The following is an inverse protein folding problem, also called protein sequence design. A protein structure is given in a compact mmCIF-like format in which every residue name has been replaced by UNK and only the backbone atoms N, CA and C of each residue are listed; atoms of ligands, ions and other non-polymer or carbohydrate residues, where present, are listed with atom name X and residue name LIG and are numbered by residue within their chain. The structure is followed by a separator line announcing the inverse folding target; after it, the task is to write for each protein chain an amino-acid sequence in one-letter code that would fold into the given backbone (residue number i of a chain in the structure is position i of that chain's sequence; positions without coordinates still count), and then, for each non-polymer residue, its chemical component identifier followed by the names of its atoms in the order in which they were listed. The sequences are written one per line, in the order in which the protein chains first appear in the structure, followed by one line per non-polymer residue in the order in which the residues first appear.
data_IF_468985501372
#
_entry.id   IF_468985501372
#
_cell.length_a   1.000
_cell.length_b   1.000
_cell.length_c   1.000
_cell.angle_alpha   90.00
_cell.angle_beta   90.00
_cell.angle_gamma   90.00
#
_symmetry.space_group_name_H-M   'P 1'
#
loop_
_entity.id
_entity.type
_entity.pdbx_description
1 polymer ?
#
# COMPACT_ATOMS: atom_id res chain seq x y z
N UNK A 1 44.28 13.34 19.96
CA UNK A 1 43.40 14.13 20.48
C UNK A 1 42.84 14.81 21.48
N UNK A 2 42.40 13.95 21.83
CA UNK A 2 41.73 14.54 23.39
C UNK A 2 43.03 15.37 24.22
N UNK A 3 43.77 14.84 24.62
CA UNK A 3 44.95 15.32 25.21
C UNK A 3 45.35 16.84 24.73
N UNK A 4 45.44 16.76 22.95
CA UNK A 4 46.22 17.74 22.45
C UNK A 4 44.93 19.34 22.57
N UNK A 5 43.84 18.76 22.66
CA UNK A 5 42.27 19.50 22.46
C UNK A 5 42.56 20.36 24.42
N UNK A 6 42.69 19.40 24.93
CA UNK A 6 42.35 19.61 27.01
C UNK A 6 43.79 20.54 27.16
N UNK A 7 44.94 20.34 26.43
CA UNK A 7 46.11 21.30 26.61
C UNK A 7 45.92 22.95 26.50
N UNK A 8 45.29 22.89 25.08
CA UNK A 8 45.05 24.20 23.93
C UNK A 8 43.76 24.53 24.47
N UNK A 9 42.62 24.46 25.29
CA UNK A 9 41.68 25.12 25.65
C UNK A 9 41.61 24.45 26.73
N UNK A 10 42.13 24.10 27.70
CA UNK A 10 41.56 23.47 29.38
C UNK A 10 42.27 24.42 29.88
N UNK A 11 42.24 24.65 31.67
CA UNK A 11 42.49 25.10 32.29
C UNK A 11 42.76 24.25 33.82
N UNK A 12 43.20 24.53 34.76
CA UNK A 12 43.89 23.84 35.84
C UNK A 12 42.22 23.25 36.33
N UNK A 13 41.26 24.21 36.23
CA UNK A 13 39.84 23.90 36.77
C UNK A 13 39.08 23.34 35.86
N UNK A 14 39.28 23.07 34.39
CA UNK A 14 38.18 23.24 33.55
C UNK A 14 39.32 22.09 32.33
N UNK A 15 38.48 21.32 32.21
CA UNK A 15 38.86 19.90 31.14
C UNK A 15 37.66 20.30 30.26
N UNK A 16 37.71 20.51 28.83
CA UNK A 16 37.07 20.39 27.59
C UNK A 16 36.37 19.12 27.28
N UNK A 17 37.06 18.41 27.13
CA UNK A 17 37.44 16.96 26.66
C UNK A 17 37.62 15.79 27.16
N UNK A 18 36.22 15.25 28.45
CA UNK A 18 36.65 14.02 28.90
C UNK A 18 36.10 12.73 28.03
N UNK A 19 37.16 11.44 28.09
CA UNK A 19 37.30 10.67 27.30
C UNK A 19 37.39 9.71 28.07
N UNK A 20 36.16 8.61 28.16
CA UNK A 20 36.04 7.52 28.47
C UNK A 20 36.39 6.13 27.78
N UNK A 21 37.23 5.72 28.15
CA UNK A 21 37.71 4.38 27.77
C UNK A 21 37.76 2.70 28.16
N UNK A 22 36.60 3.07 29.02
CA UNK A 22 36.56 1.71 29.74
C UNK A 22 35.20 1.55 29.76
N UNK A 23 34.48 0.60 30.32
CA UNK A 23 32.83 0.16 30.72
C UNK A 23 32.59 1.53 31.68
N UNK A 24 31.47 1.86 31.47
CA UNK A 24 31.01 2.98 32.63
C UNK A 24 29.70 2.07 33.39
N UNK A 25 29.60 1.97 34.19
CA UNK A 25 28.28 1.92 34.96
C UNK A 25 26.96 2.27 34.58
N UNK A 26 25.71 1.57 34.59
CA UNK A 26 24.63 1.51 34.03
C UNK A 26 24.02 2.94 34.40
N UNK A 27 24.29 2.87 35.57
CA UNK A 27 23.76 3.84 36.53
C UNK A 27 24.08 5.38 36.24
N UNK A 28 25.33 5.58 36.26
CA UNK A 28 26.43 6.46 35.51
C UNK A 28 26.13 7.00 34.12
N UNK A 29 26.01 5.94 33.37
CA UNK A 29 25.76 5.78 31.85
C UNK A 29 24.44 6.60 31.53
N UNK A 30 23.18 6.41 32.10
CA UNK A 30 21.82 7.26 32.50
C UNK A 30 22.42 8.69 33.12
N UNK A 31 22.82 8.74 33.55
CA UNK A 31 23.12 9.86 34.61
C UNK A 31 23.74 10.82 33.22
N UNK A 32 24.54 10.45 32.73
CA UNK A 32 25.39 11.21 31.94
C UNK A 32 24.45 11.47 30.70
N UNK A 33 23.45 10.76 30.22
CA UNK A 33 22.68 10.98 29.12
C UNK A 33 21.59 11.85 29.59
N UNK A 34 21.05 11.96 31.38
CA UNK A 34 20.00 12.79 31.29
C UNK A 34 20.45 14.43 31.60
N UNK A 35 21.63 14.55 32.09
CA UNK A 35 22.14 16.03 31.84
C UNK A 35 23.07 16.17 30.68
N UNK A 36 22.57 15.53 29.88
CA UNK A 36 23.39 16.50 28.13
C UNK A 36 22.71 16.85 27.93
N UNK A 37 23.28 18.57 27.52
CA UNK A 37 22.88 19.46 26.69
C UNK A 37 22.61 18.82 25.51
N UNK A 38 23.42 18.03 24.31
CA UNK A 38 22.51 17.97 23.32
C UNK A 38 23.66 16.27 23.14
N UNK A 39 22.83 15.38 22.40
CA UNK A 39 23.40 14.47 21.90
C UNK A 39 23.67 14.06 20.52
N UNK A 40 25.02 13.92 20.63
CA UNK A 40 25.73 13.71 19.33
C UNK A 40 26.49 12.52 18.55
N UNK A 41 25.62 11.88 17.68
CA UNK A 41 26.01 10.37 17.72
C UNK A 41 26.60 10.33 15.78
N UNK A 42 27.67 10.42 15.64
CA UNK A 42 28.09 10.32 14.19
C UNK A 42 28.60 9.12 13.58
N UNK A 43 28.34 7.90 14.14
CA UNK A 43 28.34 6.29 13.28
C UNK A 43 28.66 6.64 12.31
N UNK A 44 29.53 5.99 11.59
CA UNK A 44 29.85 5.58 9.78
C UNK A 44 28.99 4.74 9.61
N UNK A 45 28.61 3.38 10.31
CA UNK A 45 28.06 2.38 9.80
C UNK A 45 27.63 1.91 11.37
N UNK A 46 26.17 2.03 11.29
CA UNK A 46 25.27 1.37 12.59
C UNK A 46 23.78 0.63 11.99
N UNK A 47 24.18 -0.84 11.75
CA UNK A 47 22.54 -0.86 12.19
C UNK A 47 21.24 -0.77 12.56
N UNK A 48 21.80 -0.88 14.35
CA UNK A 48 20.43 -0.04 15.21
C UNK A 48 21.51 0.52 16.42
N UNK A 49 21.19 1.82 16.22
CA UNK A 49 21.69 2.63 17.27
C UNK A 49 21.30 2.61 18.42
N UNK A 50 21.01 1.98 19.22
CA UNK A 50 20.46 1.83 20.81
C UNK A 50 20.15 3.10 21.49
N UNK A 51 21.85 3.36 21.66
CA UNK A 51 22.18 4.88 22.39
C UNK A 51 21.05 6.49 21.88
N UNK A 52 20.90 6.77 20.91
CA UNK A 52 20.35 7.55 19.91
C UNK A 52 18.71 6.90 21.07
N UNK A 53 18.46 6.05 20.90
CA UNK A 53 16.65 5.51 21.49
C UNK A 53 16.87 5.96 23.32
N UNK A 54 18.12 5.25 24.18
CA UNK A 54 17.88 5.53 25.28
C UNK A 54 18.38 7.15 25.77
N UNK A 55 19.13 7.97 24.97
CA UNK A 55 18.98 9.33 24.69
C UNK A 55 18.09 9.84 25.36
N UNK A 56 17.01 9.82 24.14
CA UNK A 56 15.57 10.11 23.79
C UNK A 56 14.85 9.78 25.17
N UNK A 57 14.80 8.35 25.79
CA UNK A 57 13.78 7.96 26.97
C UNK A 57 14.72 8.89 28.21
N UNK A 58 16.38 8.99 28.18
CA UNK A 58 16.32 9.71 29.28
C UNK A 58 16.55 11.31 29.59
N UNK A 59 16.15 12.06 28.16
CA UNK A 59 15.80 14.12 28.04
C UNK A 59 14.56 13.97 28.51
N UNK A 60 13.74 13.07 29.02
CA UNK A 60 12.60 13.47 29.33
C UNK A 60 11.94 14.68 30.20
N UNK A 61 13.10 15.44 31.39
CA UNK A 61 12.87 16.67 31.92
C UNK A 61 14.06 17.74 31.24
N UNK A 62 14.76 17.53 30.54
CA UNK A 62 15.66 18.80 29.79
C UNK A 62 15.32 19.05 28.22
N UNK A 63 15.19 17.71 27.80
CA UNK A 63 14.66 17.89 26.00
C UNK A 63 15.89 18.66 25.08
N UNK A 64 17.11 17.67 25.58
CA UNK A 64 18.24 17.75 24.66
C UNK A 64 18.03 17.38 23.20
N UNK A 65 18.55 18.25 22.42
CA UNK A 65 18.33 17.80 20.77
C UNK A 65 19.01 16.85 20.71
N UNK A 66 18.96 15.80 19.66
CA UNK A 66 19.34 14.77 19.18
C UNK A 66 19.79 14.90 17.87
N UNK A 67 21.64 14.96 17.78
CA UNK A 67 22.43 15.23 16.38
C UNK A 67 22.47 13.81 15.90
N UNK A 68 21.98 13.34 14.71
CA UNK A 68 22.22 11.66 14.44
C UNK A 68 22.93 11.61 12.44
N UNK A 69 24.00 10.88 12.98
CA UNK A 69 24.03 10.17 11.77
C UNK A 69 23.11 10.02 10.47
N UNK A 70 23.50 10.39 9.53
CA UNK A 70 22.31 9.96 8.09
C UNK A 70 23.04 8.07 8.04
N UNK A 71 23.75 7.71 8.61
CA UNK A 71 24.17 6.59 8.24
C UNK A 71 23.41 5.25 9.59
N UNK A 72 23.16 6.03 10.27
CA UNK A 72 22.54 5.10 11.53
C UNK A 72 21.41 4.64 10.99
N UNK A 73 21.20 3.25 11.51
CA UNK A 73 19.79 2.60 10.60
C UNK A 73 18.40 3.41 11.74
N UNK A 74 18.36 4.18 12.78
CA UNK A 74 17.47 4.53 13.12
C UNK A 74 17.41 6.47 12.52
N UNK A 75 17.99 6.43 11.42
CA UNK A 75 18.11 8.02 11.15
C UNK A 75 16.62 8.16 10.32
N UNK A 76 16.30 7.01 9.32
CA UNK A 76 15.07 7.27 8.85
C UNK A 76 13.79 7.19 9.49
N UNK A 77 13.88 6.75 10.78
CA UNK A 77 12.56 6.61 11.72
C UNK A 77 12.57 7.80 12.90
N UNK A 78 13.55 8.68 13.22
CA UNK A 78 14.31 9.22 13.96
C UNK A 78 13.79 11.01 13.15
N UNK A 79 12.75 11.05 12.30
CA UNK A 79 12.44 11.89 11.82
C UNK A 79 12.84 13.48 12.60
N UNK A 80 12.14 13.56 13.86
CA UNK A 80 12.43 15.28 14.18
C UNK A 80 14.45 15.41 15.27
N UNK A 81 15.16 14.17 14.54
CA UNK A 81 16.47 14.36 14.88
C UNK A 81 17.11 15.44 14.07
N UNK A 82 18.22 15.62 14.22
CA UNK A 82 18.88 16.61 13.62
C UNK A 82 19.98 15.84 12.61
N UNK A 83 19.91 15.10 11.53
CA UNK A 83 20.14 14.37 10.35
C UNK A 83 21.67 14.80 10.19
N UNK A 84 22.59 14.54 9.81
CA UNK A 84 23.79 15.25 9.45
C UNK A 84 24.92 13.91 8.37
N UNK A 85 25.36 14.40 8.28
CA UNK A 85 26.64 13.39 7.56
C UNK A 85 27.84 13.58 8.47
N UNK A 86 28.09 12.35 8.93
CA UNK A 86 29.29 12.26 9.26
C UNK A 86 30.78 12.59 9.17
N UNK A 87 30.79 12.95 7.82
CA UNK A 87 32.04 13.01 6.91
C UNK A 87 31.90 14.54 6.55
N UNK A 88 31.27 15.60 6.87
CA UNK A 88 31.03 17.00 6.75
C UNK A 88 30.99 17.57 8.39
N UNK A 89 32.35 17.63 8.86
CA UNK A 89 32.94 18.19 10.17
C UNK A 89 31.94 19.55 9.88
N UNK A 90 32.34 20.82 8.70
CA UNK A 90 31.65 22.49 9.38
C UNK A 90 29.57 22.27 9.31
N UNK A 91 29.07 20.81 8.74
CA UNK A 91 27.90 20.40 8.88
C UNK A 91 27.48 19.71 10.02
N UNK A 92 28.58 19.17 10.60
CA UNK A 92 28.17 18.38 11.69
C UNK A 92 28.76 19.73 13.16
N UNK A 93 29.06 20.46 13.04
CA UNK A 93 29.95 21.36 13.82
C UNK A 93 28.64 22.56 13.64
N UNK A 94 27.98 23.34 12.75
CA UNK A 94 26.83 24.01 12.58
C UNK A 94 25.67 23.54 13.12
N UNK A 95 24.72 21.97 13.02
CA UNK A 95 24.37 21.38 13.78
C UNK A 95 24.41 21.66 15.15
N UNK A 96 25.58 21.38 15.57
CA UNK A 96 25.86 21.27 17.10
C UNK A 96 25.87 23.14 17.86
N UNK A 97 26.33 23.84 16.90
CA UNK A 97 26.05 25.22 17.43
C UNK A 97 24.19 25.65 17.38
N UNK A 98 23.60 25.11 16.44
CA UNK A 98 21.89 25.57 16.15
C UNK A 98 21.49 24.17 17.09
N UNK A 99 21.76 23.33 17.62
CA UNK A 99 21.36 22.28 18.24
C UNK A 99 21.12 23.09 20.15
N UNK A 100 22.33 23.80 20.33
CA UNK A 100 22.98 24.53 21.46
C UNK A 100 22.30 26.29 21.66
N UNK A 101 21.22 26.60 20.54
CA UNK A 101 21.05 27.91 20.30
C UNK A 101 19.53 27.40 19.71
N UNK A 102 19.03 26.88 20.15
CA UNK A 102 17.94 26.14 19.81
C UNK A 102 16.71 26.43 21.16
N UNK A 103 15.52 26.83 20.98
CA UNK A 103 14.19 27.75 21.58
C UNK A 103 14.00 26.56 22.11
N UNK A 104 13.49 26.96 23.58
CA UNK A 104 13.04 25.61 24.62
C UNK A 104 11.49 25.55 24.09
N UNK A 105 10.82 25.63 23.19
CA UNK A 105 10.00 25.65 22.19
C UNK A 105 10.11 24.38 21.45
N UNK A 106 10.91 24.63 20.56
CA UNK A 106 11.45 23.95 19.77
C UNK A 106 11.89 22.42 19.72
N UNK A 107 13.37 22.28 21.36
CA UNK A 107 13.46 21.49 21.76
C UNK A 107 12.19 20.74 22.43
N UNK A 108 11.22 20.88 23.16
CA UNK A 108 10.28 20.22 23.47
C UNK A 108 9.57 19.60 22.39
N UNK A 109 9.11 20.20 21.47
CA UNK A 109 8.30 19.75 20.31
C UNK A 109 9.15 18.89 19.85
N UNK A 110 10.68 19.21 19.30
CA UNK A 110 11.04 17.80 18.73
C UNK A 110 11.73 16.51 19.64
N UNK A 111 11.31 16.63 20.84
CA UNK A 111 11.67 15.83 22.26
C UNK A 111 10.57 14.87 21.83
N UNK A 112 9.40 15.85 22.34
CA UNK A 112 8.23 15.24 21.81
C UNK A 112 7.57 14.37 20.95
N UNK A 113 7.99 14.45 19.70
CA UNK A 113 8.03 13.50 18.69
C UNK A 113 9.05 12.23 18.82
N UNK A 114 9.95 12.37 19.23
CA UNK A 114 10.53 11.24 19.22
C UNK A 114 10.56 10.68 20.18
N UNK A 115 10.24 11.41 21.50
CA UNK A 115 10.18 10.38 22.78
C UNK A 115 8.90 9.46 22.16
N UNK A 116 7.45 9.96 21.36
CA UNK A 116 6.10 9.53 21.21
C UNK A 116 6.99 8.13 20.19
N UNK A 117 7.71 8.12 19.46
CA UNK A 117 7.91 7.17 18.05
C UNK A 117 8.50 6.09 19.67
N UNK A 118 9.26 6.73 20.06
CA UNK A 118 10.60 5.67 21.10
C UNK A 118 9.55 4.42 21.70
N UNK A 119 8.69 4.95 22.38
CA UNK A 119 7.42 4.82 23.21
C UNK A 119 7.03 3.90 22.76
N UNK A 120 5.99 4.34 21.83
CA UNK A 120 5.26 2.87 20.90
C UNK A 120 6.24 2.01 19.98
N UNK A 121 7.18 2.28 19.80
CA UNK A 121 7.82 0.91 19.00
C UNK A 121 8.55 0.61 19.92
N UNK A 122 8.43 -0.42 20.97
CA UNK A 122 9.46 -0.91 21.87
C UNK A 122 8.87 -2.02 21.27
N UNK A 123 9.97 -3.02 21.93
CA UNK A 123 10.06 -4.57 21.73
C UNK A 123 8.76 -5.35 21.80
N UNK A 124 8.12 -5.03 22.05
CA UNK A 124 6.38 -5.68 22.65
C UNK A 124 5.82 -5.07 21.04
N UNK A 125 5.87 -4.27 20.82
CA UNK A 125 5.63 -3.75 19.60
C UNK A 125 5.98 -4.40 18.55
N UNK A 126 7.28 -4.44 18.50
CA UNK A 126 7.98 -5.39 17.47
C UNK A 126 7.57 -6.62 17.15
N UNK A 127 7.75 -7.13 18.27
CA UNK A 127 7.05 -8.54 18.54
C UNK A 127 5.69 -9.10 17.82
N UNK A 128 4.28 -7.88 18.42
CA UNK A 128 3.54 -8.21 18.24
C UNK A 128 3.03 -8.12 16.65
N UNK A 129 3.47 -7.24 16.16
CA UNK A 129 3.61 -6.45 14.56
C UNK A 129 4.55 -7.51 13.81
N UNK A 130 5.38 -8.74 14.31
CA UNK A 130 6.09 -9.32 14.03
C UNK A 130 5.16 -10.90 13.57
N UNK A 131 4.29 -11.15 14.49
CA UNK A 131 3.74 -11.98 15.11
C UNK A 131 2.13 -11.86 13.91
N UNK A 132 1.62 -10.81 14.37
CA UNK A 132 0.55 -10.30 13.28
C UNK A 132 1.11 -10.44 11.60
N UNK A 133 2.27 -10.38 10.98
CA UNK A 133 2.77 -10.62 9.91
C UNK A 133 2.81 -11.88 9.18
N UNK A 134 3.55 -12.60 10.33
CA UNK A 134 3.64 -13.75 10.08
C UNK A 134 2.12 -14.76 9.92
N UNK A 135 1.36 -14.44 10.96
CA UNK A 135 0.11 -14.97 10.91
C UNK A 135 -0.62 -14.58 9.44
N UNK A 136 -0.48 -13.31 8.99
CA UNK A 136 -1.50 -13.02 7.57
C UNK A 136 -0.47 -13.50 6.82
N UNK A 137 0.91 -13.75 6.69
CA UNK A 137 1.37 -14.69 5.78
C UNK A 137 1.49 -15.83 5.64
N UNK A 138 1.13 -16.55 6.62
CA UNK A 138 0.84 -17.84 6.99
C UNK A 138 -0.54 -18.24 6.29
N UNK A 139 -1.68 -17.14 7.08
CA UNK A 139 -3.00 -17.53 5.99
C UNK A 139 -3.26 -17.49 4.86
N UNK A 140 -2.19 -16.08 3.71
CA UNK A 140 -1.96 -16.44 2.56
C UNK A 140 -1.69 -17.76 2.11
N UNK A 141 -1.01 -18.02 2.62
CA UNK A 141 0.12 -19.20 2.11
C UNK A 141 -0.52 -20.36 2.51
N UNK A 142 -1.05 -20.74 3.43
CA UNK A 142 -2.21 -21.77 3.34
C UNK A 142 -3.48 -21.99 2.68
N UNK A 143 -3.40 -20.70 1.66
CA UNK A 143 -4.95 -20.84 0.95
C UNK A 143 -3.98 -20.71 -0.32
N UNK A 144 -2.90 -20.32 -0.63
CA UNK A 144 -2.19 -20.87 -1.75
C UNK A 144 -1.60 -21.44 -2.15
N UNK A 145 -1.46 -22.78 -1.38
CA UNK A 145 -0.49 -24.07 -1.45
C UNK A 145 -1.04 -24.91 -2.53
N UNK A 146 -2.21 -25.00 -3.33
CA UNK A 146 -2.72 -25.56 -4.40
C UNK A 146 -2.70 -24.41 -5.75
N UNK A 147 -2.08 -24.74 -6.51
CA UNK A 147 -1.86 -24.38 -7.73
C UNK A 147 -3.60 -24.02 -8.36
N UNK A 148 -3.67 -22.57 -8.69
CA UNK A 148 -5.21 -22.49 -9.20
C UNK A 148 -5.71 -22.88 -10.08
N UNK A 149 -7.07 -23.85 -10.11
CA UNK A 149 -6.97 -24.80 -11.59
C UNK A 149 -7.75 -24.13 -12.93
N UNK A 150 -7.36 -24.37 -14.15
CA UNK A 150 -7.50 -23.81 -15.35
C UNK A 150 -9.54 -23.67 -14.94
N UNK A 151 -9.48 -22.97 -16.19
CA UNK A 151 -11.31 -22.14 -15.88
C UNK A 151 -11.72 -23.83 -16.92
N UNK A 152 -12.55 -23.96 -16.40
CA UNK A 152 -14.04 -25.21 -17.49
C UNK A 152 -14.66 -24.25 -17.93
N UNK A 153 -14.06 -24.04 -19.28
CA UNK A 153 -15.22 -22.81 -19.92
C UNK A 153 -16.87 -23.67 -20.23
N UNK A 154 -16.73 -25.01 -20.55
CA UNK A 154 -18.25 -25.50 -20.86
C UNK A 154 -18.99 -25.51 -19.92
N UNK A 155 -18.50 -25.91 -18.42
CA UNK A 155 -18.85 -25.28 -17.16
C UNK A 155 -19.44 -24.35 -16.83
N UNK A 156 -18.55 -23.50 -17.27
CA UNK A 156 -19.13 -21.94 -16.77
C UNK A 156 -20.02 -21.67 -17.71
N UNK A 157 -20.27 -21.90 -19.03
CA UNK A 157 -21.05 -21.05 -19.79
C UNK A 157 -22.34 -22.14 -19.56
N UNK A 158 -22.30 -23.25 -19.23
CA UNK A 158 -23.47 -24.07 -18.76
C UNK A 158 -24.30 -23.26 -17.19
N UNK A 159 -23.43 -22.93 -16.41
CA UNK A 159 -24.12 -22.02 -15.64
C UNK A 159 -24.62 -20.42 -15.63
N UNK A 160 -23.71 -20.28 -17.06
CA UNK A 160 -23.93 -18.81 -16.91
C UNK A 160 -25.41 -18.84 -18.03
N UNK A 161 -25.50 -19.58 -18.69
CA UNK A 161 -27.01 -19.95 -19.19
C UNK A 161 -27.87 -19.88 -18.27
N UNK A 162 -28.11 -20.69 -16.93
CA UNK A 162 -28.89 -20.75 -16.19
C UNK A 162 -29.41 -20.07 -15.29
N UNK A 163 -28.38 -19.22 -15.17
CA UNK A 163 -28.45 -18.12 -14.38
C UNK A 163 -29.27 -16.95 -14.80
N UNK A 164 -30.25 -16.48 -14.12
CA UNK A 164 -31.27 -15.32 -13.99
C UNK A 164 -30.93 -14.10 -14.14
N UNK A 165 -29.90 -13.88 -12.87
CA UNK A 165 -29.15 -12.17 -12.77
C UNK A 165 -27.29 -12.82 -12.74
N UNK A 166 -27.02 -11.93 -13.15
CA UNK A 166 -25.30 -12.23 -13.50
C UNK A 166 -24.92 -10.53 -13.41
N UNK A 167 -23.97 -10.99 -12.37
CA UNK A 167 -22.86 -9.66 -11.80
C UNK A 167 -21.92 -10.03 -12.14
N UNK A 168 -21.01 -9.26 -12.78
CA UNK A 168 -19.83 -9.48 -13.66
C UNK A 168 -18.78 -7.94 -13.15
N UNK A 169 -17.36 -8.79 -12.82
CA UNK A 169 -16.68 -7.40 -12.41
C UNK A 169 -15.13 -7.97 -13.53
N UNK A 170 -14.90 -6.83 -14.14
CA UNK A 170 -13.18 -7.52 -14.98
C UNK A 170 -12.28 -5.90 -14.87
N UNK A 171 -11.48 -6.64 -14.22
CA UNK A 171 -10.07 -5.41 -14.29
C UNK A 171 -9.70 -4.85 -15.80
N UNK A 172 -9.39 -3.67 -16.20
CA UNK A 172 -8.73 -3.64 -17.60
C UNK A 172 -7.48 -4.40 -17.95
N UNK A 173 -6.77 -3.42 -17.19
CA UNK A 173 -5.28 -3.64 -17.86
C UNK A 173 -4.15 -4.96 -17.48
N UNK A 174 -4.09 -5.68 -18.40
CA UNK A 174 -3.77 -7.41 -18.02
C UNK A 174 -5.04 -8.31 -17.78
N UNK A 175 -5.94 -8.02 -18.07
CA UNK A 175 -7.40 -8.40 -17.32
C UNK A 175 -7.96 -8.82 -19.24
N UNK A 176 -8.43 -7.53 -19.55
CA UNK A 176 -9.16 -7.07 -20.89
C UNK A 176 -7.94 -6.54 -21.72
N UNK A 177 -7.12 -5.82 -21.56
CA UNK A 177 -6.39 -6.34 -22.31
C UNK A 177 -4.51 -6.53 -22.38
N UNK A 178 -4.02 -6.49 -23.08
CA UNK A 178 -2.20 -6.84 -22.44
C UNK A 178 -2.03 -6.09 -21.98
N UNK A 179 -1.00 -6.24 -21.65
CA UNK A 179 -0.13 -5.17 -20.12
C UNK A 179 0.34 -4.38 -21.39
N UNK A 180 1.12 -3.34 -21.72
CA UNK A 180 1.91 -2.63 -22.49
C UNK A 180 2.96 -1.78 -21.98
N UNK A 181 3.77 -1.39 -22.49
CA UNK A 181 4.73 -0.30 -22.09
C UNK A 181 4.84 0.82 -21.66
N UNK A 182 3.71 1.53 -22.41
CA UNK A 182 3.14 2.87 -22.63
C UNK A 182 1.91 3.10 -22.13
N UNK A 183 1.09 3.53 -21.15
CA UNK A 183 0.07 3.16 -20.79
C UNK A 183 -0.99 3.62 -21.33
N UNK A 184 -1.24 4.98 -22.50
CA UNK A 184 -1.92 5.20 -23.23
C UNK A 184 -2.24 4.35 -24.64
N UNK A 185 -1.03 3.32 -24.85
CA UNK A 185 -1.55 2.46 -25.63
C UNK A 185 -2.49 1.09 -25.48
N UNK A 186 -2.69 1.40 -24.52
CA UNK A 186 -3.41 -0.02 -23.95
C UNK A 186 -5.00 0.10 -24.34
N UNK A 187 -5.21 0.84 -25.42
CA UNK A 187 -6.54 0.82 -26.10
C UNK A 187 -7.55 -0.31 -26.07
N UNK A 188 -8.52 -0.19 -25.88
CA UNK A 188 -9.42 -1.91 -26.34
C UNK A 188 -9.80 -2.14 -27.80
N UNK A 189 -9.70 -3.29 -27.82
CA UNK A 189 -9.83 -3.63 -29.29
C UNK A 189 -11.47 -3.71 -29.56
N UNK A 190 -11.63 -2.99 -30.38
CA UNK A 190 -12.95 -3.42 -31.54
C UNK A 190 -13.67 -4.82 -31.24
N UNK A 191 -12.99 -5.67 -31.07
CA UNK A 191 -13.74 -7.20 -31.04
C UNK A 191 -14.48 -7.16 -29.29
N UNK A 192 -13.45 -6.73 -28.07
CA UNK A 192 -13.43 -6.45 -26.66
C UNK A 192 -14.73 -5.67 -26.61
N UNK A 193 -14.84 -4.40 -27.17
CA UNK A 193 -15.76 -3.06 -27.28
C UNK A 193 -17.50 -4.00 -27.55
N UNK A 194 -17.15 -4.87 -28.99
CA UNK A 194 -18.71 -5.11 -29.10
C UNK A 194 -18.97 -6.40 -28.02
N UNK A 195 -18.03 -6.90 -27.77
CA UNK A 195 -18.70 -8.37 -26.35
C UNK A 195 -19.19 -7.65 -25.47
N UNK A 196 -18.45 -6.40 -24.76
CA UNK A 196 -18.83 -6.07 -23.71
C UNK A 196 -20.50 -4.96 -23.72
N UNK A 197 -20.25 -4.56 -24.87
CA UNK A 197 -21.57 -3.97 -25.60
C UNK A 197 -23.09 -4.96 -25.67
N UNK A 198 -22.57 -5.99 -26.29
CA UNK A 198 -23.45 -7.28 -26.33
C UNK A 198 -24.17 -7.56 -25.10
N UNK A 199 -22.87 -7.72 -23.56
CA UNK A 199 -23.77 -8.52 -22.92
C UNK A 199 -24.05 -7.14 -22.06
N UNK A 200 -23.85 -6.51 -22.26
CA UNK A 200 -24.57 -5.15 -21.36
C UNK A 200 -26.34 -4.70 -22.11
N UNK A 201 -26.08 -5.30 -23.23
CA UNK A 201 -27.33 -5.05 -23.97
C UNK A 201 -28.45 -6.04 -23.26
N UNK A 202 -28.51 -7.55 -22.92
CA UNK A 202 -29.00 -8.45 -21.73
C UNK A 202 -29.35 -7.66 -20.69
N UNK A 203 -30.61 -7.19 -20.40
CA UNK A 203 -31.26 -6.99 -19.27
C UNK A 203 -30.85 -8.14 -17.71
N UNK A 204 -30.40 -9.59 -17.88
CA UNK A 204 -30.14 -9.93 -16.73
C UNK A 204 -28.99 -9.72 -16.25
N UNK A 205 -27.79 -9.35 -16.81
CA UNK A 205 -26.65 -8.71 -16.90
C UNK A 205 -26.39 -7.52 -16.35
N UNK A 206 -25.27 -7.08 -15.25
CA UNK A 206 -24.81 -5.98 -14.87
C UNK A 206 -22.91 -6.36 -14.99
N UNK A 207 -22.81 -5.76 -15.72
CA UNK A 207 -21.30 -5.41 -15.83
C UNK A 207 -20.46 -4.32 -15.46
N UNK A 208 -19.48 -4.54 -14.81
CA UNK A 208 -18.87 -3.35 -14.45
C UNK A 208 -17.16 -3.65 -14.63
N UNK A 209 -16.70 -2.71 -14.88
CA UNK A 209 -15.03 -2.28 -15.52
C UNK A 209 -14.65 -2.06 -14.16
N UNK A 210 -13.78 -2.93 -13.28
CA UNK A 210 -12.65 -1.43 -12.62
C UNK A 210 -11.48 -1.75 -12.35
N UNK A 211 -10.79 -1.05 -12.68
CA UNK A 211 -9.75 -0.29 -12.98
C UNK A 211 -9.03 0.93 -12.42
N UNK A 212 -7.55 1.09 -11.88
CA UNK A 212 -6.60 1.94 -11.43
C UNK A 212 -6.29 3.05 -12.73
N UNK A 213 -7.20 2.83 -13.68
CA UNK A 213 -7.03 4.50 -14.81
C UNK A 213 -7.88 5.47 -14.03
N UNK A 214 -7.84 6.53 -14.52
CA UNK A 214 -8.79 7.93 -14.27
C UNK A 214 -9.93 8.15 -15.20
N UNK A 215 -10.89 8.75 -14.77
CA UNK A 215 -12.05 8.58 -14.92
C UNK A 215 -11.83 9.28 -16.79
N UNK A 216 -11.01 9.86 -16.73
CA UNK A 216 -11.10 10.40 -18.36
C UNK A 216 -10.96 9.42 -19.36
N UNK A 217 -9.79 8.64 -19.06
CA UNK A 217 -9.79 7.40 -20.04
C UNK A 217 -10.20 6.68 -20.23
N UNK A 218 -11.04 5.79 -19.16
CA UNK A 218 -12.49 5.05 -18.79
C UNK A 218 -13.58 5.92 -19.77
N UNK A 219 -13.82 6.87 -19.45
CA UNK A 219 -14.88 7.85 -20.38
C UNK A 219 -14.26 7.60 -21.77
N UNK A 220 -13.28 8.25 -22.31
CA UNK A 220 -13.00 7.99 -23.64
C UNK A 220 -13.07 6.63 -24.25
N UNK A 221 -12.12 5.88 -23.62
CA UNK A 221 -12.33 4.46 -24.18
C UNK A 221 -13.96 3.50 -24.15
N UNK A 222 -14.55 3.49 -22.92
CA UNK A 222 -15.61 2.80 -22.63
C UNK A 222 -16.82 3.59 -22.26
N UNK A 223 -16.83 4.70 -22.49
CA UNK A 223 -17.94 5.95 -22.14
C UNK A 223 -19.35 5.68 -22.97
N UNK A 224 -19.04 5.03 -24.79
CA UNK A 224 -19.80 5.17 -25.51
C UNK A 224 -20.41 3.33 -25.19
N UNK A 225 -20.27 2.85 -24.28
CA UNK A 225 -20.81 0.90 -24.45
C UNK A 225 -22.10 1.80 -23.05
N UNK A 226 -23.57 1.34 -23.54
CA UNK A 226 -24.55 1.57 -22.92
C UNK A 226 -24.44 0.52 -21.44
N UNK A 227 -25.08 0.86 -20.68
CA UNK A 227 -24.89 0.23 -19.60
C UNK A 227 -24.08 -0.41 -19.05
N UNK A 228 -22.95 -0.29 -18.84
CA UNK A 228 -21.46 -0.29 -19.01
C UNK A 228 -21.53 0.22 -17.38
N UNK A 229 -20.90 -0.77 -16.81
CA UNK A 229 -20.68 0.13 -15.13
C UNK A 229 -19.44 0.83 -15.21
N UNK A 230 -18.60 1.60 -14.68
CA UNK A 230 -17.48 2.30 -14.81
C UNK A 230 -17.10 2.15 -13.50
N UNK A 231 -15.66 1.90 -12.94
CA UNK A 231 -15.02 2.03 -11.16
C UNK A 231 -14.00 2.52 -12.14
N UNK A 232 -12.94 3.79 -11.86
CA UNK A 232 -11.96 4.36 -11.82
C UNK A 232 -11.10 4.56 -10.72
N UNK A 233 -9.57 5.17 -11.14
CA UNK A 233 -8.66 4.85 -9.76
C UNK A 233 -9.12 4.20 -8.51
N UNK A 234 -9.61 3.01 -8.87
CA UNK A 234 -9.20 1.83 -7.80
C UNK A 234 -10.92 1.58 -7.01
N UNK A 235 -11.78 2.69 -7.69
CA UNK A 235 -13.21 2.23 -6.71
C UNK A 235 -13.00 4.34 -6.54
N UNK A 236 -12.42 5.09 -6.40
CA UNK A 236 -12.45 6.69 -5.80
C UNK A 236 -13.53 7.10 -6.87
N UNK A 237 -13.71 6.82 -8.35
CA UNK A 237 -15.09 7.34 -8.88
C UNK A 237 -15.71 6.21 -9.36
N UNK A 238 -17.10 6.08 -9.56
CA UNK A 238 -18.35 4.84 -9.92
C UNK A 238 -19.14 5.71 -10.93
N UNK A 239 -19.35 5.02 -11.83
CA UNK A 239 -20.41 5.69 -13.21
C UNK A 239 -21.02 4.33 -13.32
N UNK A 240 -22.55 4.40 -12.76
CA UNK A 240 -23.28 3.66 -12.68
C UNK A 240 -23.89 3.33 -14.24
N UNK A 241 -24.03 1.49 -14.58
CA UNK A 241 -24.71 1.31 -15.31
C UNK A 241 -26.14 2.67 -15.93
N UNK A 242 -26.44 3.01 -17.28
CA UNK A 242 -27.00 3.77 -17.52
C UNK A 242 -27.41 4.89 -17.25
N UNK A 243 -26.01 5.34 -16.44
CA UNK A 243 -25.86 7.09 -16.06
C UNK A 243 -24.84 7.47 -16.45
N UNK A 244 -24.55 9.01 -16.85
CA UNK A 244 -23.80 9.46 -17.22
C UNK A 244 -22.88 10.81 -16.52
N UNK A 245 -23.02 10.43 -15.25
CA UNK A 245 -22.53 11.22 -14.07
C UNK A 245 -21.70 10.03 -13.03
N UNK A 246 -20.61 10.44 -12.67
CA UNK A 246 -19.75 10.14 -11.92
C UNK A 246 -19.92 10.39 -11.14
N UNK A 247 -20.09 9.73 -9.63
CA UNK A 247 -20.10 9.96 -8.59
C UNK A 247 -18.22 9.59 -7.69
N UNK A 248 -18.61 10.68 -6.92
CA UNK A 248 -17.00 10.84 -6.01
C UNK A 248 -16.93 10.24 -4.82
N UNK A 249 -16.29 9.29 -4.68
CA UNK A 249 -15.87 8.53 -3.28
C UNK A 249 -15.03 9.20 -2.36
N UNK A 250 -14.70 10.18 -2.70
CA UNK A 250 -13.80 10.85 -1.61
C UNK A 250 -14.31 11.81 -1.07
N UNK A 251 -15.65 12.53 -1.64
CA UNK A 251 -15.78 13.96 -0.95
C UNK A 251 -15.89 13.73 0.59
N UNK A 252 -16.20 12.82 1.36
CA UNK A 252 -16.22 12.48 2.77
C UNK A 252 -14.71 12.54 3.33
N UNK A 253 -13.49 11.94 2.28
CA UNK A 253 -12.75 11.34 2.99
C UNK A 253 -11.65 12.40 3.12
N UNK A 254 -11.10 12.74 4.17
CA UNK A 254 -9.99 14.02 4.98
C UNK A 254 -8.72 13.39 4.01
N UNK A 255 -8.24 14.41 2.92
CA UNK A 255 -7.05 14.20 2.15
C UNK A 255 -6.02 14.88 2.38
N UNK A 256 -5.99 15.44 3.39
CA UNK A 256 -5.44 16.33 4.36
C UNK A 256 -3.73 15.68 4.46
N UNK A 257 -3.60 14.14 4.20
CA UNK A 257 -2.75 13.84 4.30
C UNK A 257 -1.41 13.62 3.14
N UNK A 258 -1.86 14.14 2.00
CA UNK A 258 -1.74 14.20 0.81
C UNK A 258 -0.10 15.35 0.84
N UNK A 259 -0.69 16.36 1.77
CA UNK A 259 0.71 17.47 2.19
C UNK A 259 1.93 16.83 2.48
N UNK A 260 1.73 16.01 3.56
CA UNK A 260 2.84 15.80 4.36
C UNK A 260 3.28 14.00 3.38
N UNK A 261 2.74 13.43 2.85
CA UNK A 261 3.54 12.24 1.63
C UNK A 261 4.42 13.33 0.10
N UNK A 262 3.63 14.35 -0.23
CA UNK A 262 4.14 14.74 -1.08
C UNK A 262 5.30 15.31 -0.45
N UNK A 263 5.53 16.61 0.45
CA UNK A 263 6.97 15.92 1.56
C UNK A 263 8.08 15.59 1.76
N UNK A 264 7.73 14.42 2.10
CA UNK A 264 8.38 12.95 2.44
C UNK A 264 9.27 12.69 0.57
N UNK A 265 7.86 12.66 -0.29
CA UNK A 265 8.11 11.87 -1.73
C UNK A 265 9.16 13.41 -2.44
N UNK A 266 8.68 14.58 -2.50
CA UNK A 266 9.61 15.29 -2.97
C UNK A 266 11.62 15.17 -2.05
N UNK A 267 11.37 15.05 -0.78
CA UNK A 267 12.71 14.51 0.03
C UNK A 267 13.42 13.28 -1.13
N UNK A 268 12.78 12.16 -1.09
CA UNK A 268 13.58 10.95 -1.44
C UNK A 268 13.76 11.25 -3.06
N UNK A 269 12.84 11.74 -3.88
CA UNK A 269 13.04 12.23 -5.17
C UNK A 269 14.07 13.17 -5.37
N UNK A 270 14.51 14.22 -4.73
CA UNK A 270 15.60 14.77 -4.48
C UNK A 270 17.45 14.37 -4.57
N UNK A 271 17.22 13.40 -3.87
CA UNK A 271 18.31 12.49 -3.29
C UNK A 271 18.53 11.06 -4.67
N UNK A 272 17.03 10.55 -5.50
CA UNK A 272 17.24 9.26 -6.37
C UNK A 272 17.28 10.21 -7.42
N UNK A 273 17.88 10.12 -8.07
CA UNK A 273 17.93 10.18 -9.81
C UNK A 273 17.68 9.41 -10.62
N UNK A 274 16.32 9.91 -11.28
CA UNK A 274 15.50 9.06 -12.41
C UNK A 274 14.13 9.16 -11.48
N UNK A 275 13.78 9.29 -10.61
CA UNK A 275 12.89 8.94 -9.55
C UNK A 275 11.69 10.24 -10.29
N UNK A 276 10.51 10.27 -9.56
CA UNK A 276 9.65 11.39 -9.80
C UNK A 276 8.23 10.97 -9.45
N UNK A 277 7.83 11.99 -8.69
CA UNK A 277 6.49 11.89 -8.19
C UNK A 277 5.31 12.19 -8.93
N UNK A 278 4.02 11.65 -8.70
CA UNK A 278 3.08 11.33 -9.55
C UNK A 278 2.36 11.64 -9.14
N UNK A 279 0.91 12.87 -8.93
CA UNK A 279 -0.25 13.44 -8.12
C UNK A 279 -1.43 12.58 -9.21
N UNK A 280 -2.22 11.65 -8.03
CA UNK A 280 -3.66 11.33 -8.61
C UNK A 280 -4.42 11.82 -8.31
N UNK A 281 -6.25 11.98 -8.34
CA UNK A 281 -7.04 12.95 -7.53
C UNK A 281 -7.31 11.76 -6.21
N UNK A 282 -7.15 10.70 -6.02
CA UNK A 282 -7.16 9.69 -5.07
C UNK A 282 -5.75 9.35 -4.33
N UNK A 283 -4.63 9.30 -5.41
CA UNK A 283 -3.38 8.64 -4.32
C UNK A 283 -2.33 9.91 -4.82
N UNK A 284 -1.06 9.05 -4.61
CA UNK A 284 0.37 9.86 -5.00
C UNK A 284 1.23 8.96 -4.49
N UNK A 285 2.30 8.90 -5.90
CA UNK A 285 2.86 7.79 -6.24
C UNK A 285 4.65 8.31 -6.79
N UNK A 286 5.23 7.61 -5.87
CA UNK A 286 6.80 7.58 -6.04
C UNK A 286 7.34 6.53 -7.23
N UNK A 287 7.89 7.15 -8.21
CA UNK A 287 8.27 6.26 -9.63
C UNK A 287 10.03 6.00 -8.95
N UNK A 288 10.43 5.26 -8.79
CA UNK A 288 12.11 4.66 -8.96
C UNK A 288 12.44 3.76 -9.88
N UNK A 289 11.82 3.71 -11.22
CA UNK A 289 11.88 3.09 -12.39
C UNK A 289 13.09 3.00 -12.94
N UNK A 290 13.30 4.46 -13.22
CA UNK A 290 15.09 5.17 -13.82
C UNK A 290 15.96 5.44 -13.13
N UNK A 291 15.84 4.83 -11.62
CA UNK A 291 16.53 5.21 -10.34
C UNK A 291 17.88 4.06 -11.13
N UNK A 292 18.74 4.17 -10.24
CA UNK A 292 19.51 2.79 -10.41
C UNK A 292 19.17 1.49 -9.29
N UNK A 293 19.60 0.71 -9.64
CA UNK A 293 18.50 -0.36 -8.96
C UNK A 293 19.05 -0.03 -7.64
N UNK A 294 19.99 -0.37 -7.18
CA UNK A 294 20.18 -1.34 -5.62
C UNK A 294 20.07 0.11 -4.70
N UNK A 295 20.47 1.35 -5.10
CA UNK A 295 20.22 2.54 -4.46
C UNK A 295 18.54 3.39 -4.46
N UNK A 296 17.94 2.61 -5.73
CA UNK A 296 16.60 2.75 -5.59
C UNK A 296 15.59 1.91 -5.15
N UNK A 297 16.08 0.98 -4.38
CA UNK A 297 15.40 0.04 -3.83
C UNK A 297 16.19 0.26 -2.08
N UNK A 298 16.98 0.83 -2.13
CA UNK A 298 17.50 1.26 -0.90
C UNK A 298 16.47 2.31 -0.32
N UNK A 299 16.38 3.15 -1.29
CA UNK A 299 15.72 4.21 -0.87
C UNK A 299 14.04 4.50 -0.54
N UNK A 300 13.57 3.34 -1.64
CA UNK A 300 12.24 2.72 -1.40
C UNK A 300 11.93 2.20 -0.34
N UNK A 301 12.57 1.50 0.45
CA UNK A 301 12.82 1.13 1.75
C UNK A 301 13.04 1.82 2.97
N UNK A 302 13.82 2.89 2.62
CA UNK A 302 13.80 4.36 3.73
C UNK A 302 12.72 4.61 3.73
N UNK A 303 11.87 5.22 2.13
CA UNK A 303 10.88 5.93 2.09
C UNK A 303 9.70 5.56 2.71
N UNK A 304 9.52 3.75 2.32
CA UNK A 304 8.55 3.51 2.67
C UNK A 304 8.47 3.40 4.99
N UNK A 305 9.62 3.13 5.22
CA UNK A 305 9.77 3.04 6.52
C UNK A 305 9.09 4.77 7.37
N UNK A 306 9.81 5.71 6.53
CA UNK A 306 9.57 6.95 6.92
C UNK A 306 7.99 7.46 6.43
N UNK A 307 7.43 6.88 5.92
CA UNK A 307 5.81 6.84 5.64
C UNK A 307 4.99 5.97 6.60
N UNK A 308 5.38 4.64 6.90
CA UNK A 308 4.74 4.01 8.03
C UNK A 308 4.97 4.59 9.33
N UNK A 309 6.30 5.37 9.46
CA UNK A 309 5.85 6.22 10.85
C UNK A 309 5.09 7.52 11.06
N UNK A 310 5.77 7.89 9.92
CA UNK A 310 4.84 9.71 10.18
C UNK A 310 3.69 9.76 9.47
N UNK A 311 3.01 9.28 8.23
CA UNK A 311 1.50 8.70 7.84
C UNK A 311 1.12 7.83 8.31
N UNK A 312 1.10 6.95 8.11
CA UNK A 312 0.25 5.93 8.12
C UNK A 312 -0.27 5.36 9.73
N UNK A 313 0.89 5.54 10.35
CA UNK A 313 0.59 5.22 12.18
C UNK A 313 -0.47 6.49 12.32
N UNK A 314 -0.78 7.65 11.82
CA UNK A 314 -1.70 8.73 12.03
C UNK A 314 -3.01 8.96 11.57
N UNK A 315 -2.81 8.22 10.22
CA UNK A 315 -3.68 8.70 9.00
C UNK A 315 -4.48 7.26 8.59
N UNK A 316 -5.57 7.10 8.27
CA UNK A 316 -5.93 5.97 7.20
C UNK A 316 -5.68 6.05 5.95
N UNK A 317 -4.28 5.99 5.90
CA UNK A 317 -4.14 5.17 4.30
C UNK A 317 -3.17 3.89 4.33
N UNK A 318 -3.04 3.62 3.17
CA UNK A 318 -2.19 2.12 3.52
C UNK A 318 -0.99 2.35 1.89
N UNK A 319 0.20 1.83 2.18
CA UNK A 319 1.73 2.08 1.11
C UNK A 319 1.16 0.48 0.36
N UNK A 320 1.26 0.72 -0.75
CA UNK A 320 1.34 0.29 -2.20
C UNK A 320 2.78 0.10 -2.78
N UNK A 321 3.18 -1.37 -2.78
CA UNK A 321 4.80 -1.05 -3.12
C UNK A 321 4.27 -2.05 -4.45
N UNK A 322 4.46 -1.46 -5.21
CA UNK A 322 4.58 -1.81 -6.60
C UNK A 322 5.84 -2.47 -7.69
N UNK A 323 6.17 -2.49 -8.96
CA UNK A 323 7.11 -3.06 -9.41
C UNK A 323 8.04 -1.45 -9.18
N UNK A 324 8.62 -1.11 -8.64
CA UNK A 324 9.69 0.07 -8.86
C UNK A 324 8.76 1.30 -8.64
N UNK A 325 8.13 1.14 -7.85
CA UNK A 325 6.77 2.45 -7.55
C UNK A 325 6.16 2.50 -6.08
N UNK A 326 6.23 3.22 -5.41
CA UNK A 326 5.43 3.82 -3.84
C UNK A 326 4.72 4.16 -3.60
N UNK A 327 3.08 3.84 -4.14
CA UNK A 327 1.82 4.38 -3.88
C UNK A 327 1.08 4.90 -2.50
N UNK A 328 0.65 6.09 -1.95
CA UNK A 328 -0.08 5.82 -1.04
C UNK A 328 -1.50 6.68 -1.05
N UNK A 329 -2.31 5.25 -0.70
CA UNK A 329 -3.91 5.72 -1.06
C UNK A 329 -4.49 5.70 0.44
N UNK A 330 -5.48 6.54 0.43
CA UNK A 330 -6.91 5.88 1.51
C UNK A 330 -7.16 4.18 1.43
N UNK A 331 -6.70 4.02 2.85
CA UNK A 331 -7.34 2.37 3.28
C UNK A 331 -8.72 1.80 2.68
N UNK A 332 -9.69 2.96 2.99
CA UNK A 332 -10.78 2.75 2.10
C UNK A 332 -11.32 2.58 1.06
N UNK A 333 -10.32 2.26 0.20
CA UNK A 333 -10.25 2.68 -1.14
C UNK A 333 -9.59 1.96 -2.01
N UNK A 334 -10.42 0.79 -1.64
CA UNK A 334 -9.63 -0.31 -3.19
C UNK A 334 -11.01 -1.40 -3.84
N UNK A 335 -10.47 -2.22 -4.64
CA UNK A 335 -11.16 -2.83 -6.02
C UNK A 335 -12.53 -3.45 -4.71
N UNK A 336 -11.85 -4.23 -3.76
CA UNK A 336 -13.14 -5.25 -2.66
C UNK A 336 -13.67 -4.43 -1.94
N UNK A 337 -13.91 -3.41 -1.62
CA UNK A 337 -14.73 -2.38 -1.05
C UNK A 337 -15.84 -1.73 -1.97
N UNK A 338 -15.22 -1.25 -3.14
CA UNK A 338 -15.94 -0.91 -4.52
C UNK A 338 -16.96 -2.38 -4.81
N UNK A 339 -16.62 -3.69 -4.60
CA UNK A 339 -17.27 -4.97 -4.92
C UNK A 339 -18.15 -5.23 -4.68
N UNK A 340 -17.92 -4.75 -3.01
CA UNK A 340 -18.71 -5.11 -1.80
C UNK A 340 -20.01 -3.81 -1.94
N UNK A 341 -19.81 -2.66 -2.33
CA UNK A 341 -21.03 -1.73 -2.17
C UNK A 341 -22.04 -2.34 -3.50
N UNK A 342 -21.17 -2.24 -4.93
CA UNK A 342 -21.99 -2.72 -6.09
C UNK A 342 -22.87 -4.26 -5.58
N UNK A 343 -22.08 -5.17 -4.88
CA UNK A 343 -23.06 -6.30 -4.97
C UNK A 343 -24.38 -6.38 -3.25
N UNK A 344 -24.11 -5.25 -2.92
CA UNK A 344 -24.96 -5.10 -1.54
C UNK A 344 -26.68 -3.78 -2.53
N UNK A 345 -25.65 -3.59 -3.50
CA UNK A 345 -27.23 -2.53 -4.47
C UNK A 345 -27.75 -3.61 -6.06
N UNK A 346 -26.81 -4.98 -5.82
CA UNK A 346 -27.16 -5.84 -6.58
C UNK A 346 -27.85 -7.54 -5.68
N UNK A 347 -28.92 -7.22 -5.07
CA UNK A 347 -29.27 -8.21 -4.30
C UNK A 347 -29.97 -9.71 -5.29
N UNK A 348 -29.47 -10.75 -5.09
CA UNK A 348 -30.07 -11.70 -5.46
C UNK A 348 -29.63 -12.34 -7.09
N UNK A 349 -28.37 -11.59 -7.11
CA UNK A 349 -27.30 -12.54 -8.60
C UNK A 349 -27.14 -13.52 -8.36
N UNK A 350 -27.29 -14.54 -9.08
CA UNK A 350 -27.00 -15.94 -8.87
C UNK A 350 -25.86 -16.58 -9.59
N UNK A 351 -25.31 -15.81 -10.35
CA UNK A 351 -24.33 -15.91 -10.86
C UNK A 351 -22.83 -14.74 -11.04
N UNK A 352 -22.10 -15.01 -10.42
CA UNK A 352 -20.99 -13.64 -10.32
C UNK A 352 -19.68 -14.37 -10.94
N UNK A 353 -19.05 -13.33 -11.54
CA UNK A 353 -17.88 -13.40 -12.51
C UNK A 353 -17.17 -12.20 -11.75
N UNK A 354 -15.86 -12.59 -11.69
CA UNK A 354 -14.93 -11.37 -11.15
C UNK A 354 -13.08 -11.91 -11.55
N UNK A 355 -12.97 -11.03 -12.73
CA UNK A 355 -11.66 -11.34 -13.46
C UNK A 355 -10.30 -9.98 -13.39
N UNK A 356 -9.26 -10.52 -12.78
CA UNK A 356 -8.21 -9.91 -12.96
C UNK A 356 -6.85 -10.39 -12.91
N UNK A 357 -5.56 -9.33 -12.96
CA UNK A 357 -4.23 -9.95 -13.22
C UNK A 357 -3.29 -9.26 -12.34
N UNK A 358 -3.45 -8.42 -11.20
CA UNK A 358 -2.66 -8.13 -10.51
C UNK A 358 -2.90 -8.30 -8.98
N UNK A 359 -2.42 -7.18 -8.18
CA UNK A 359 -2.61 -7.64 -6.52
C UNK A 359 -3.45 -7.06 -6.12
N UNK A 360 -4.06 -5.54 -6.72
CA UNK A 360 -5.36 -4.99 -5.90
C UNK A 360 -6.63 -5.80 -6.56
N UNK A 361 -6.46 -6.67 -7.63
CA UNK A 361 -7.85 -7.81 -7.83
C UNK A 361 -7.87 -8.67 -6.75
N UNK A 362 -6.91 -9.20 -6.17
CA UNK A 362 -6.65 -10.24 -4.98
C UNK A 362 -8.37 -9.57 -3.57
N UNK A 363 -8.12 -8.15 -4.17
CA UNK A 363 -9.10 -7.82 -2.80
C UNK A 363 -10.10 -8.20 -3.27
N UNK A 364 -10.58 -8.06 -4.37
CA UNK A 364 -11.93 -8.34 -5.04
C UNK A 364 -12.10 -9.82 -4.80
N UNK A 365 -11.44 -10.60 -5.40
CA UNK A 365 -11.62 -12.07 -5.08
C UNK A 365 -11.78 -12.61 -3.39
N UNK A 366 -10.91 -12.01 -2.83
CA UNK A 366 -11.04 -12.05 -1.07
C UNK A 366 -12.56 -11.22 -0.72
N UNK A 367 -12.89 -10.11 -1.26
CA UNK A 367 -14.10 -9.66 -0.53
C UNK A 367 -15.84 -10.93 -1.19
N UNK A 368 -15.19 -10.72 -2.23
CA UNK A 368 -16.42 -12.12 -3.23
C UNK A 368 -16.69 -13.08 -2.38
N UNK A 369 -15.29 -13.86 -2.49
CA UNK A 369 -15.54 -15.30 -1.30
C UNK A 369 -15.66 -15.12 0.24
N UNK A 370 -15.70 -14.41 0.75
CA UNK A 370 -15.77 -13.46 2.33
C UNK A 370 -17.88 -13.49 1.81
N UNK A 371 -18.16 -12.68 1.21
CA UNK A 371 -19.46 -12.05 1.26
C UNK A 371 -20.15 -13.46 1.15
N UNK A 372 -19.90 -14.63 -0.28
CA UNK A 372 -20.51 -15.85 -0.17
C UNK A 372 -20.36 -16.85 0.48
N UNK A 373 -19.20 -16.75 1.39
CA UNK A 373 -19.15 -17.63 2.77
C UNK A 373 -20.46 -17.03 3.55
N UNK A 374 -20.05 -15.61 3.90
CA UNK A 374 -21.23 -15.14 5.46
C UNK A 374 -22.66 -15.48 4.40
N UNK A 375 -23.07 -15.54 3.37
CA UNK A 375 -24.59 -15.64 2.81
C UNK A 375 -24.58 -17.44 2.57
N UNK A 376 -23.46 -18.32 2.91
CA UNK A 376 -23.54 -19.69 2.72
C UNK A 376 -24.13 -19.78 4.99
N UNK A 377 -23.38 -19.38 5.72
CA UNK A 377 -23.55 -19.38 6.82
C UNK A 377 -25.15 -18.94 7.15
N UNK A 378 -25.40 -17.51 6.66
CA UNK A 378 -26.81 -17.35 6.88
C UNK A 378 -28.02 -18.36 6.67
N UNK A 379 -27.78 -18.39 5.56
CA UNK A 379 -28.46 -19.35 4.83
C UNK A 379 -28.42 -21.58 5.66
N UNK A 380 -27.23 -21.59 6.72
CA UNK A 380 -26.64 -22.75 6.82
C UNK A 380 -28.03 -22.71 8.49
N UNK A 381 -27.70 -21.27 8.72
CA UNK A 381 -28.53 -21.06 10.34
C UNK A 381 -30.29 -21.12 9.88
N UNK A 382 -30.54 -20.90 9.03
CA UNK A 382 -32.33 -20.59 8.73
C UNK A 382 -32.48 -21.89 7.82
N UNK A 383 -32.04 -22.53 6.87
CA UNK A 383 -32.26 -23.78 6.33
C UNK A 383 -32.12 -24.90 7.04
N UNK A 384 -30.94 -24.83 7.87
CA UNK A 384 -30.78 -26.34 8.47
C UNK A 384 -29.94 -27.18 7.35
N UNK A 385 -29.97 -28.31 7.54
CA UNK A 385 -29.15 -29.82 6.96
C UNK A 385 -29.93 -29.62 5.86
N UNK A 386 -30.91 -28.86 5.34
CA UNK A 386 -31.56 -28.71 4.00
C UNK A 386 -30.53 -27.60 2.85
N UNK A 387 -29.94 -26.71 3.59
CA UNK A 387 -29.02 -25.91 2.45
C UNK A 387 -27.89 -26.95 1.78
N UNK A 388 -28.16 -26.15 0.65
CA UNK A 388 -26.89 -27.23 -0.34
C UNK A 388 -25.57 -26.50 0.51
N UNK A 389 -24.69 -28.02 0.00
CA UNK A 389 -23.22 -28.05 0.48
C UNK A 389 -22.67 -26.54 -0.36
N UNK A 390 -21.77 -25.85 1.28
CA UNK A 390 -20.90 -24.99 0.25
C UNK A 390 -20.44 -25.04 -0.75
N UNK A 391 -19.65 -26.28 -1.44
CA UNK A 391 -19.48 -26.22 -3.28
C UNK A 391 -20.25 -26.02 -3.71
N UNK A 392 -21.71 -26.78 -3.73
CA UNK A 392 -22.80 -26.70 -4.75
C UNK A 392 -23.32 -24.88 -4.77
N UNK A 393 -23.43 -24.17 -3.46
CA UNK A 393 -23.54 -22.70 -3.62
C UNK A 393 -22.18 -21.70 -4.03
N UNK A 394 -20.92 -22.39 -4.54
CA UNK A 394 -19.76 -22.02 -4.64
C UNK A 394 -19.68 -22.12 -6.25
N UNK A 395 -20.52 -22.78 -6.52
CA UNK A 395 -20.34 -23.12 -8.34
C UNK A 395 -20.60 -22.37 -9.42
N UNK A 396 -21.68 -20.70 -8.66
CA UNK A 396 -21.87 -19.80 -9.61
C UNK A 396 -20.74 -18.40 -8.98
N UNK A 397 -19.89 -18.90 -8.45
CA UNK A 397 -18.74 -17.52 -8.33
C UNK A 397 -17.28 -18.05 -8.91
N UNK A 398 -17.23 -17.42 -9.82
CA UNK A 398 -16.01 -17.58 -10.38
C UNK A 398 -15.11 -16.08 -10.33
N UNK A 399 -14.67 -16.61 -9.45
CA UNK A 399 -13.08 -15.27 -9.25
C UNK A 399 -12.31 -15.97 -10.41
N UNK A 400 -11.42 -15.79 -11.57
CA UNK A 400 -10.45 -15.64 -12.08
C UNK A 400 -9.52 -14.89 -12.18
N UNK A 401 -8.01 -15.86 -12.23
CA UNK A 401 -6.83 -14.80 -12.05
C UNK A 401 -6.41 -14.64 -13.63
N UNK A 402 -5.79 -13.64 -14.06
CA UNK A 402 -4.91 -13.71 -15.42
C UNK A 402 -3.95 -13.59 -15.13
N UNK A 403 -3.14 -14.51 -15.98
CA UNK A 403 -1.51 -14.73 -15.94
C UNK A 403 -0.93 -16.06 -16.03
N UNK A 404 0.42 -16.25 -15.83
CA UNK A 404 0.64 -17.70 -15.92
C UNK A 404 0.50 -19.36 -15.06
N UNK A 405 0.27 -20.29 -14.97
CA UNK A 405 -0.12 -21.05 -14.29
C UNK A 405 0.75 -21.80 -12.95
N UNK A 406 1.82 -20.69 -12.79
CA UNK A 406 2.84 -20.76 -11.25
C UNK A 406 2.02 -19.35 -10.44
N UNK A 407 1.05 -18.56 -11.08
CA UNK A 407 0.50 -17.55 -10.11
C UNK A 407 0.27 -17.84 -9.36
N UNK A 408 -0.03 -17.45 -7.98
CA UNK A 408 -0.44 -17.48 -6.64
C UNK A 408 -1.39 -16.75 -6.44
N UNK A 409 -2.72 -16.87 -6.54
CA UNK A 409 -3.88 -15.60 -6.48
C UNK A 409 -4.55 -16.67 -5.43
N UNK A 410 -6.08 -15.93 -4.90
CA UNK A 410 -7.13 -16.28 -4.26
C UNK A 410 -7.69 -16.81 -5.35
N UNK A 411 -7.71 -16.42 -6.49
CA UNK A 411 -8.45 -16.88 -7.24
C UNK A 411 -9.29 -18.24 -7.40
N UNK A 412 -10.46 -18.73 -7.67
CA UNK A 412 -10.96 -20.30 -7.99
C UNK A 412 -10.77 -20.73 -9.13
N UNK A 413 -10.08 -20.02 -10.02
CA UNK A 413 -9.64 -20.14 -11.62
C UNK A 413 -8.69 -19.65 -12.20
N UNK A 414 -8.49 -19.61 -12.90
CA UNK A 414 -7.10 -19.32 -13.61
C UNK A 414 -7.75 -19.42 -15.36
N UNK A 415 -6.71 -18.09 -15.77
CA UNK A 415 -6.31 -18.70 -17.52
C UNK A 415 -5.37 -17.14 -17.34
N UNK A 416 -4.84 -18.08 -18.95
CA UNK A 416 -3.25 -17.53 -18.81
C UNK A 416 -3.39 -16.40 -19.33
N UNK A 417 -4.03 -15.59 -20.34
CA UNK A 417 -3.79 -14.30 -20.73
C UNK A 417 -5.29 -13.80 -21.52
N UNK A 418 -4.88 -12.71 -21.12
CA UNK A 418 -5.90 -11.82 -21.82
C UNK A 418 -7.22 -12.21 -22.92
N UNK A 419 -6.65 -12.68 -23.89
CA UNK A 419 -7.25 -13.05 -25.59
C UNK A 419 -7.97 -14.11 -24.69
N UNK A 420 -8.10 -15.59 -23.62
CA UNK A 420 -8.91 -16.34 -23.42
C UNK A 420 -9.86 -15.64 -22.47
N UNK A 421 -9.96 -14.24 -21.71
CA UNK A 421 -11.14 -12.99 -21.26
C UNK A 421 -11.52 -13.05 -22.38
N UNK A 422 -11.58 -12.44 -23.38
CA UNK A 422 -11.80 -11.51 -24.64
C UNK A 422 -12.65 -13.18 -25.51
N UNK A 423 -12.17 -14.21 -25.22
CA UNK A 423 -12.70 -15.35 -26.19
C UNK A 423 -13.54 -15.86 -24.94
N UNK A 424 -13.94 -15.63 -24.03
CA UNK A 424 -15.10 -16.02 -22.48
C UNK A 424 -16.00 -15.15 -23.16
N UNK A 425 -16.16 -13.94 -23.12
CA UNK A 425 -16.58 -12.93 -23.44
C UNK A 425 -17.64 -13.16 -24.32
N UNK A 426 -16.89 -13.33 -26.11
CA UNK A 426 -17.54 -13.88 -27.30
C UNK A 426 -18.60 -15.09 -26.70
N UNK A 427 -17.97 -15.97 -26.13
CA UNK A 427 -19.11 -17.25 -25.81
C UNK A 427 -20.23 -16.76 -25.09
N UNK A 428 -20.09 -15.99 -24.05
CA UNK A 428 -20.93 -15.56 -23.49
C UNK A 428 -22.06 -14.39 -24.08
N UNK A 429 -21.90 -13.48 -24.92
CA UNK A 429 -22.33 -13.02 -25.65
C UNK A 429 -23.07 -13.48 -26.71
N UNK A 430 -22.29 -14.76 -27.34
CA UNK A 430 -22.79 -15.56 -28.43
C UNK A 430 -24.36 -16.64 -27.79
N UNK A 431 -23.86 -16.62 -26.26
CA UNK A 431 -25.29 -17.53 -25.62
C UNK A 431 -26.17 -16.69 -25.60
N UNK A 432 -26.25 -15.53 -24.94
CA UNK A 432 -27.35 -14.30 -25.01
C UNK A 432 -27.93 -14.34 -26.34
N UNK A 433 -27.49 -14.16 -27.21
CA UNK A 433 -27.67 -13.87 -28.94
C UNK A 433 -28.90 -14.81 -28.95
N UNK A 434 -28.48 -16.48 -28.13
CA UNK A 434 -29.38 -17.42 -28.56
C UNK A 434 -30.16 -17.24 -27.60
N UNK A 435 -30.58 -17.16 -26.83
CA UNK A 435 -31.58 -17.35 -25.64
C UNK A 435 -32.62 -16.05 -25.85
#
# INVERSE_FOLDING_TARGET
MVSHINSKFGSLEFSPCHHYYQDVDRDEYYALLSVADVGLITSLRDGMNTTSLEYIICQQETHGPLILSELTGPAGSLSAAMIVNPFDYAGVAKALNEALLMSPEDKTTRHTQLFNYVKEHSAAFWAKSFVKQLVESTKNFSLQSQSTPALNTEQFIDNYKKANKRLMFFDYDGTLTPIVSVPTDAKPSPEMLEYIQDLCNDPRNEVWVVSGRDQACLEDWLGGIKNLGLSAEHGCFLKAAGSDIWTNVLEDIDMSWKKDVTEIFDYYTERTEGSFVEHKKSSITWHYRMADEEYGLFQAKECQNHLESSVVSKMPVEILVGKKNLEVRPMMINKGEIVKKILAQSPGSDFIVCAGDDKTDEDMFRTLSATYFAQYQDKLATEGASAKSWNDTKSNLYTITVGPSMKKSMANWQVETPTEIIQLLGKMAETDKQQ
#
